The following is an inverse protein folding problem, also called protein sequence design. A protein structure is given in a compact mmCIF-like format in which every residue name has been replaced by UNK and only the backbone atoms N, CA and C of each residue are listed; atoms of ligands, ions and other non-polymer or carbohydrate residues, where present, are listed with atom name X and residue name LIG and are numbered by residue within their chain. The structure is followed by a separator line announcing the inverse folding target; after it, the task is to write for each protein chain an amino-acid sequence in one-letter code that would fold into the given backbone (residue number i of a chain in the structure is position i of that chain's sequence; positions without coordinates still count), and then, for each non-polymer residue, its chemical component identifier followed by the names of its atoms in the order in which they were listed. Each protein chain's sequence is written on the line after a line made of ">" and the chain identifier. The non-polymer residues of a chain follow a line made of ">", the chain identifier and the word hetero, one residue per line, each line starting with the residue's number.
data_IF_419550630529
#
_entry.id   IF_419550630529
#
_cell.length_a   1.000
_cell.length_b   1.000
_cell.length_c   1.000
_cell.angle_alpha   90.00
_cell.angle_beta   90.00
_cell.angle_gamma   90.00
#
_symmetry.space_group_name_H-M   'P 1'
#
loop_
_entity.id
_entity.type
_entity.pdbx_description
1 polymer ?
#
# COMPACT_ATOMS: atom_id res chain seq x y z
N UNK A 1 -35.87 -21.85 39.24
CA UNK A 1 -34.13 -21.81 39.85
C UNK A 1 -33.84 -22.80 40.25
N UNK A 2 -32.96 -23.58 40.51
CA UNK A 2 -31.81 -23.14 40.21
C UNK A 2 -30.84 -23.66 39.01
N UNK A 3 -30.10 -23.32 37.97
CA UNK A 3 -28.49 -22.99 38.16
C UNK A 3 -27.56 -24.24 37.37
N UNK A 4 -26.66 -24.21 36.89
CA UNK A 4 -25.44 -24.69 36.44
C UNK A 4 -25.23 -26.10 35.00
N UNK A 5 -25.32 -24.90 33.81
CA UNK A 5 -24.92 -25.30 32.63
C UNK A 5 -23.74 -24.46 32.55
N UNK A 6 -22.62 -24.55 32.58
CA UNK A 6 -21.90 -26.16 32.62
C UNK A 6 -20.13 -25.78 31.83
N UNK A 7 -19.10 -24.94 31.69
CA UNK A 7 -18.28 -24.56 31.16
C UNK A 7 -16.89 -25.44 31.11
N UNK A 8 -16.22 -25.36 29.64
CA UNK A 8 -15.91 -26.80 29.84
C UNK A 8 -15.47 -27.41 28.50
N UNK A 9 -14.15 -27.84 27.68
CA UNK A 9 -14.06 -29.01 26.70
C UNK A 9 -14.45 -28.31 25.39
N UNK A 10 -13.41 -28.90 24.53
CA UNK A 10 -12.20 -29.53 24.56
C UNK A 10 -11.11 -28.97 23.52
N UNK A 11 -10.02 -28.92 23.79
CA UNK A 11 -8.72 -28.41 22.77
C UNK A 11 -8.70 -29.86 21.92
N UNK A 12 -7.68 -29.80 20.90
CA UNK A 12 -6.94 -30.78 20.12
C UNK A 12 -8.05 -30.94 18.91
N UNK A 13 -7.15 -31.09 17.74
CA UNK A 13 -7.46 -32.20 16.46
C UNK A 13 -6.55 -30.90 15.30
N UNK A 14 -5.44 -30.68 15.17
CA UNK A 14 -4.56 -30.60 13.79
C UNK A 14 -3.77 -31.13 13.32
N UNK A 15 -3.77 -31.80 12.34
CA UNK A 15 -2.93 -32.67 11.57
C UNK A 15 -3.39 -33.08 9.94
N UNK A 16 -4.56 -32.93 9.75
CA UNK A 16 -4.76 -33.21 8.36
C UNK A 16 -5.15 -32.78 6.61
N UNK A 17 -5.17 -32.07 6.88
CA UNK A 17 -6.14 -30.14 6.22
C UNK A 17 -4.70 -30.02 5.05
N UNK A 18 -3.34 -30.07 5.34
CA UNK A 18 -2.16 -29.40 4.48
C UNK A 18 -2.25 -29.92 3.27
N UNK A 19 -2.53 -30.98 2.86
CA UNK A 19 -2.81 -31.65 1.25
C UNK A 19 -3.60 -30.67 0.48
N UNK A 20 -4.77 -30.11 0.71
CA UNK A 20 -5.41 -29.41 -0.42
C UNK A 20 -4.38 -27.71 -0.30
N UNK A 21 -4.82 -27.28 0.51
CA UNK A 21 -4.18 -25.93 0.64
C UNK A 21 -3.04 -25.36 -0.33
N UNK A 22 -2.06 -26.50 -0.08
CA UNK A 22 -0.88 -26.05 -1.10
C UNK A 22 -1.04 -25.73 -2.45
N UNK A 23 -2.00 -25.97 -3.13
CA UNK A 23 -2.29 -26.13 -4.57
C UNK A 23 -2.80 -25.26 -4.79
N UNK A 24 -3.85 -24.51 -4.14
CA UNK A 24 -4.75 -23.27 -3.99
C UNK A 24 -3.35 -21.77 -3.93
N UNK A 25 -2.54 -22.06 -3.17
CA UNK A 25 -1.46 -21.26 -2.75
C UNK A 25 -0.26 -21.31 -3.59
N UNK A 26 0.34 -22.05 -4.82
CA UNK A 26 1.11 -21.95 -5.35
C UNK A 26 -0.05 -21.07 -7.08
N UNK A 27 -1.14 -20.89 -6.98
CA UNK A 27 -1.46 -20.66 -8.31
C UNK A 27 -2.12 -19.37 -7.70
N UNK A 28 -2.11 -18.85 -6.28
CA UNK A 28 -2.67 -17.82 -6.07
C UNK A 28 -0.73 -17.29 -6.47
N UNK A 29 0.23 -16.99 -6.04
CA UNK A 29 1.52 -16.54 -5.95
C UNK A 29 1.93 -16.56 -7.19
N UNK A 30 1.53 -17.69 -8.49
CA UNK A 30 2.06 -17.65 -9.53
C UNK A 30 1.07 -16.47 -10.17
N UNK A 31 -0.22 -16.03 -9.56
CA UNK A 31 -1.18 -14.66 -10.18
C UNK A 31 -0.29 -13.84 -9.80
N UNK A 32 0.40 -13.26 -8.40
CA UNK A 32 0.91 -11.91 -7.72
C UNK A 32 1.73 -11.57 -8.63
N UNK A 33 2.61 -12.95 -8.59
CA UNK A 33 4.26 -13.13 -9.81
C UNK A 33 4.21 -12.29 -10.60
N UNK A 34 2.74 -12.59 -11.31
CA UNK A 34 2.50 -11.83 -13.09
C UNK A 34 2.13 -10.64 -13.02
N UNK A 35 1.33 -10.09 -11.70
CA UNK A 35 0.95 -8.72 -11.72
C UNK A 35 2.35 -7.68 -11.28
N UNK A 36 3.18 -7.75 -10.64
CA UNK A 36 4.32 -7.39 -10.63
C UNK A 36 5.13 -7.68 -12.28
N UNK A 37 5.36 -8.49 -12.45
CA UNK A 37 5.82 -8.08 -14.08
C UNK A 37 4.82 -7.47 -14.37
N UNK A 38 4.04 -6.96 -14.81
CA UNK A 38 3.02 -6.30 -15.82
C UNK A 38 3.17 -4.83 -15.10
N UNK A 39 3.42 -4.58 -14.10
CA UNK A 39 3.80 -3.05 -13.36
C UNK A 39 4.91 -2.79 -13.37
N UNK A 40 5.94 -2.91 -14.08
CA UNK A 40 6.83 -2.35 -14.60
C UNK A 40 6.77 -0.67 -15.66
N UNK A 41 7.20 0.21 -15.28
CA UNK A 41 6.40 1.40 -15.84
C UNK A 41 7.35 1.09 -17.69
N UNK A 42 6.43 1.46 -18.69
CA UNK A 42 7.16 1.72 -19.43
C UNK A 42 8.23 2.87 -19.67
N UNK A 43 9.08 2.77 -20.47
CA UNK A 43 10.02 4.36 -20.94
C UNK A 43 9.33 5.07 -21.24
N UNK A 44 9.20 6.41 -20.69
CA UNK A 44 8.95 7.57 -21.21
C UNK A 44 9.15 7.75 -22.71
N UNK A 45 8.23 8.45 -23.99
CA UNK A 45 9.19 8.78 -24.76
C UNK A 45 10.20 10.05 -24.61
N UNK A 46 10.97 10.20 -25.50
CA UNK A 46 12.31 10.95 -25.45
C UNK A 46 11.23 12.23 -25.99
N UNK A 47 11.94 13.65 -25.08
CA UNK A 47 11.39 14.65 -25.65
C UNK A 47 12.28 15.16 -26.69
N UNK A 48 11.90 16.01 -28.01
CA UNK A 48 12.49 16.49 -28.90
C UNK A 48 14.01 17.28 -28.27
N UNK A 49 14.62 16.84 -28.98
CA UNK A 49 15.81 18.38 -28.56
C UNK A 49 15.72 19.58 -28.83
N UNK A 50 15.85 20.63 -28.05
CA UNK A 50 15.33 22.42 -28.37
C UNK A 50 16.64 22.50 -29.47
N UNK A 51 16.11 23.18 -30.35
CA UNK A 51 17.22 23.96 -31.43
C UNK A 51 17.98 24.86 -30.59
N UNK A 52 19.36 24.64 -31.41
CA UNK A 52 20.64 25.10 -30.91
C UNK A 52 20.82 27.21 -30.60
N UNK A 53 20.95 27.38 -30.05
CA UNK A 53 20.90 28.65 -29.63
C UNK A 53 21.71 29.28 -30.13
N UNK A 54 21.71 31.24 -30.83
CA UNK A 54 22.53 31.50 -31.86
C UNK A 54 24.27 31.76 -30.36
N UNK A 55 25.14 31.78 -31.14
CA UNK A 55 26.29 32.11 -30.46
C UNK A 55 26.45 33.46 -30.35
N UNK A 56 26.59 33.70 -28.71
CA UNK A 56 27.08 35.28 -28.45
C UNK A 56 28.39 35.38 -28.96
N UNK A 57 29.31 36.55 -29.15
CA UNK A 57 30.69 36.55 -28.99
C UNK A 57 30.99 37.23 -27.64
N UNK A 58 32.21 36.81 -26.98
CA UNK A 58 32.80 37.19 -25.40
C UNK A 58 33.87 38.42 -26.03
N UNK A 59 34.52 39.40 -25.25
CA UNK A 59 34.65 39.27 -23.79
C UNK A 59 34.30 39.82 -23.10
N UNK A 60 34.82 40.18 -21.77
CA UNK A 60 36.26 39.84 -21.24
C UNK A 60 36.32 40.22 -19.45
N UNK A 61 36.90 39.88 -18.89
CA UNK A 61 36.88 39.72 -17.25
C UNK A 61 37.24 40.97 -16.59
N UNK A 62 36.93 41.10 -15.46
CA UNK A 62 37.60 41.73 -14.00
C UNK A 62 36.74 41.08 -12.73
N UNK A 63 38.01 41.48 -11.83
CA UNK A 63 37.63 40.71 -10.39
C UNK A 63 36.55 41.66 -9.06
N UNK A 64 36.09 40.66 -7.93
CA UNK A 64 36.30 41.03 -6.70
C UNK A 64 36.28 39.76 -5.46
N UNK A 65 36.70 39.87 -4.61
CA UNK A 65 36.53 39.35 -3.25
C UNK A 65 35.05 39.84 -2.76
N UNK A 66 34.64 39.46 -1.02
CA UNK A 66 35.01 38.11 -1.43
C UNK A 66 33.32 38.06 0.27
N UNK A 67 33.15 36.33 0.99
CA UNK A 67 32.60 37.04 2.30
C UNK A 67 32.49 35.07 3.14
N UNK A 68 32.81 34.96 4.24
CA UNK A 68 33.10 33.24 4.56
C UNK A 68 32.00 33.03 5.13
N UNK A 69 31.41 31.47 4.81
CA UNK A 69 30.65 30.81 5.75
C UNK A 69 29.15 30.81 5.70
N UNK A 70 28.28 29.84 5.74
CA UNK A 70 27.13 29.72 6.44
C UNK A 70 27.00 28.20 6.39
N UNK A 71 26.05 27.79 7.89
CA UNK A 71 25.94 26.20 8.47
C UNK A 71 25.11 25.35 7.55
N UNK A 72 25.47 23.63 7.53
CA UNK A 72 24.11 23.35 7.59
C UNK A 72 23.02 23.32 8.12
N UNK A 73 22.00 23.60 7.59
CA UNK A 73 20.51 23.02 7.89
C UNK A 73 19.83 22.32 8.22
N UNK A 74 19.36 21.37 9.62
CA UNK A 74 18.65 20.33 9.93
C UNK A 74 17.52 20.70 9.55
N UNK A 75 17.22 19.60 8.89
CA UNK A 75 15.56 19.41 8.09
C UNK A 75 14.52 18.59 9.24
N UNK A 76 13.78 19.77 9.37
CA UNK A 76 12.57 18.81 9.89
C UNK A 76 11.99 17.52 9.53
N UNK A 77 11.33 16.98 10.92
CA UNK A 77 11.03 15.74 10.90
C UNK A 77 9.60 15.55 10.31
N UNK A 78 9.51 14.55 9.19
CA UNK A 78 8.33 14.04 8.25
C UNK A 78 6.95 14.03 8.90
N UNK A 79 5.98 14.56 8.35
CA UNK A 79 4.40 14.35 8.66
C UNK A 79 4.42 13.43 8.58
N UNK A 80 2.97 13.26 9.83
CA UNK A 80 2.75 12.55 9.93
C UNK A 80 1.56 11.39 8.81
N UNK A 81 1.02 10.54 8.52
CA UNK A 81 -0.04 9.88 8.01
C UNK A 81 -1.34 10.07 8.10
N UNK A 82 -1.89 11.07 7.36
CA UNK A 82 -3.34 11.65 7.33
C UNK A 82 -4.26 10.30 7.22
N UNK A 83 -5.29 10.56 8.32
CA UNK A 83 -6.28 9.02 8.91
C UNK A 83 -7.76 9.34 7.07
N UNK A 84 -7.97 8.18 7.05
CA UNK A 84 -8.52 7.41 6.00
C UNK A 84 -9.89 7.72 5.88
N UNK A 85 -9.89 8.91 4.08
CA UNK A 85 -11.01 9.31 3.91
C UNK A 85 -12.14 8.42 3.56
N UNK A 86 -12.88 9.19 3.43
CA UNK A 86 -14.58 8.64 3.41
C UNK A 86 -14.55 7.73 1.82
N UNK A 87 -13.62 8.11 1.01
CA UNK A 87 -13.33 7.55 -0.69
C UNK A 87 -12.63 6.11 0.30
N UNK A 88 -11.59 5.65 0.88
CA UNK A 88 -10.71 4.95 1.10
C UNK A 88 -11.90 4.05 1.90
N UNK A 89 -12.88 4.79 2.72
CA UNK A 89 -13.53 3.91 3.48
C UNK A 89 -14.71 3.30 2.32
N UNK A 90 -15.05 3.72 1.55
CA UNK A 90 -16.02 3.33 0.38
C UNK A 90 -15.52 2.00 -0.19
N UNK A 91 -14.29 1.93 -0.43
CA UNK A 91 -13.23 0.79 -1.23
C UNK A 91 -13.13 -0.04 -0.48
N UNK A 92 -13.07 0.17 0.66
CA UNK A 92 -12.66 -0.92 2.03
C UNK A 92 -14.05 -1.85 1.86
N UNK A 93 -15.02 -1.18 2.36
CA UNK A 93 -16.71 -1.32 2.27
C UNK A 93 -17.01 -2.41 0.58
N UNK A 94 -16.68 -2.05 -0.56
CA UNK A 94 -16.86 -2.57 -1.29
C UNK A 94 -15.94 -4.09 -1.71
N UNK A 95 -14.31 -3.95 -0.87
CA UNK A 95 -13.84 -5.20 -0.46
C UNK A 95 -14.23 -6.08 -0.19
N UNK A 96 -14.63 -5.78 0.96
CA UNK A 96 -15.32 -6.52 1.86
C UNK A 96 -16.75 -7.28 1.35
N UNK A 97 -17.58 -6.70 0.34
CA UNK A 97 -18.18 -7.13 -0.27
C UNK A 97 -17.95 -8.43 -1.19
N UNK A 98 -16.90 -8.03 -1.88
CA UNK A 98 -16.19 -8.80 -2.77
C UNK A 98 -15.70 -10.35 -1.87
N UNK A 99 -15.23 -10.12 -0.57
CA UNK A 99 -14.89 -11.02 -0.20
C UNK A 99 -15.84 -12.02 0.89
N UNK A 100 -16.76 -11.32 1.21
CA UNK A 100 -18.18 -12.26 1.60
C UNK A 100 -18.39 -13.16 0.12
N UNK A 101 -18.87 -12.41 -0.59
CA UNK A 101 -19.47 -13.06 -2.19
C UNK A 101 -18.65 -14.24 -2.39
N UNK A 102 -16.98 -13.87 -2.51
CA UNK A 102 -16.51 -14.86 -2.71
C UNK A 102 -16.15 -16.24 -1.49
N UNK A 103 -16.81 -16.14 -0.22
CA UNK A 103 -17.46 -17.17 0.75
C UNK A 103 -15.96 -16.97 1.77
N UNK A 104 -14.66 -16.20 1.78
CA UNK A 104 -14.05 -16.10 2.06
C UNK A 104 -14.18 -15.08 3.52
N UNK A 105 -15.00 -14.64 3.84
CA UNK A 105 -15.38 -14.01 4.78
C UNK A 105 -17.01 -14.26 4.92
N UNK A 106 -16.84 -14.81 6.72
CA UNK A 106 -18.61 -15.21 6.99
C UNK A 106 -19.33 -14.14 6.97
N UNK A 107 -20.91 -14.04 7.04
CA UNK A 107 -21.49 -12.91 7.58
C UNK A 107 -21.40 -11.96 8.47
N UNK A 108 -21.07 -12.93 9.49
CA UNK A 108 -20.74 -12.62 10.88
C UNK A 108 -19.54 -11.36 10.54
N UNK A 109 -17.99 -12.07 10.21
CA UNK A 109 -17.19 -11.25 9.94
C UNK A 109 -17.48 -10.08 9.20
N UNK A 110 -17.67 -10.21 8.11
CA UNK A 110 -17.96 -9.05 7.02
C UNK A 110 -19.16 -7.92 7.65
N UNK A 111 -20.17 -8.06 8.86
CA UNK A 111 -21.09 -7.61 9.34
C UNK A 111 -20.13 -6.43 10.34
N UNK A 112 -19.03 -7.20 11.13
CA UNK A 112 -18.23 -6.54 11.90
C UNK A 112 -17.44 -5.76 11.42
N UNK A 113 -16.48 -5.89 10.68
CA UNK A 113 -15.50 -5.58 9.98
C UNK A 113 -16.60 -3.88 9.31
N UNK A 114 -17.34 -4.14 8.29
CA UNK A 114 -18.11 -3.31 8.12
C UNK A 114 -19.02 -1.76 8.73
N UNK A 115 -19.32 -2.59 10.14
CA UNK A 115 -19.45 -1.43 11.29
C UNK A 115 -18.01 -0.64 11.57
N UNK A 116 -16.94 -1.44 11.76
CA UNK A 116 -15.62 -0.59 12.37
C UNK A 116 -15.68 -0.03 11.11
N UNK A 117 -15.78 0.05 9.91
CA UNK A 117 -15.18 1.13 9.24
C UNK A 117 -15.91 2.16 9.08
N UNK A 118 -17.65 2.37 9.54
CA UNK A 118 -18.44 3.47 9.18
C UNK A 118 -18.40 3.80 10.81
N UNK A 119 -17.49 3.02 11.54
CA UNK A 119 -17.68 4.07 12.88
C UNK A 119 -16.47 4.34 13.33
N UNK A 120 -15.19 4.18 12.68
CA UNK A 120 -14.10 4.64 12.69
C UNK A 120 -14.11 6.09 11.91
#
# INVERSE_FOLDING_TARGET
>A
MPLLRGLAKTAAVAGTASAVAGRVRRRQDAKFAKQDAAAAPEPAPAAPAPAPAPTYAAPAPAPTYAAPASAPTYAAPASAPAPPTTADRLEQLKSLGELKDAGVLTEAEFQAQKAKILAG
#
